data_IF_594803972861
#
_entry.id   IF_594803972861
#
_cell.length_a   1.000
_cell.length_b   1.000
_cell.length_c   1.000
_cell.angle_alpha   90.00
_cell.angle_beta   90.00
_cell.angle_gamma   90.00
#
_symmetry.space_group_name_H-M   'P 1'
#
loop_
_entity.id
_entity.type
_entity.pdbx_description
1 polymer ?
#
# COMPACT_ATOMS: atom_id res chain seq x y z
N UNK A 1 -19.81 10.85 -21.66
CA UNK A 1 -19.38 11.99 -22.33
C UNK A 1 -19.32 12.73 -21.26
N UNK A 2 -17.87 13.16 -20.20
CA UNK A 2 -17.16 13.41 -19.02
C UNK A 2 -18.14 14.66 -18.82
N UNK A 3 -18.03 14.03 -16.98
CA UNK A 3 -19.02 15.33 -16.03
C UNK A 3 -18.37 14.80 -14.66
N UNK A 4 -17.41 14.41 -14.11
CA UNK A 4 -17.04 14.40 -12.57
C UNK A 4 -15.97 14.81 -12.35
N UNK A 5 -15.69 16.05 -11.21
CA UNK A 5 -14.84 15.51 -10.64
C UNK A 5 -13.80 17.30 -11.49
N UNK A 6 -14.33 18.50 -11.83
CA UNK A 6 -13.84 19.70 -11.13
C UNK A 6 -14.65 19.91 -10.03
N UNK A 7 -13.51 20.50 -9.39
CA UNK A 7 -13.45 21.07 -7.79
C UNK A 7 -13.07 20.07 -6.58
N UNK A 8 -11.97 20.27 -6.97
CA UNK A 8 -10.95 20.52 -5.40
C UNK A 8 -10.50 21.39 -5.37
N UNK A 9 -11.14 22.29 -4.24
CA UNK A 9 -10.32 23.57 -4.30
C UNK A 9 -8.92 24.34 -4.27
N UNK A 10 -7.93 25.21 -4.93
CA UNK A 10 -7.28 25.67 -4.55
C UNK A 10 -7.17 26.32 -3.64
N UNK A 11 -6.67 25.38 -2.06
CA UNK A 11 -6.47 25.73 -0.82
C UNK A 11 -4.97 25.49 -0.75
N UNK A 12 -4.05 26.53 -0.92
CA UNK A 12 -2.41 26.58 -0.68
C UNK A 12 -1.74 25.27 -0.34
N UNK A 13 -1.24 24.48 -1.05
CA UNK A 13 -0.61 23.22 -1.30
C UNK A 13 0.82 24.12 -0.23
N UNK A 14 0.85 24.25 0.80
CA UNK A 14 2.01 24.68 2.06
C UNK A 14 2.32 23.25 2.37
N UNK A 15 2.73 22.19 1.97
CA UNK A 15 3.88 21.09 2.61
C UNK A 15 3.33 20.60 3.63
N UNK A 16 1.52 20.19 3.87
CA UNK A 16 1.09 19.14 5.00
C UNK A 16 1.87 17.85 4.90
N UNK A 17 3.13 17.48 5.29
CA UNK A 17 4.18 16.44 5.42
C UNK A 17 3.58 15.58 6.64
N UNK A 18 3.12 14.42 6.27
CA UNK A 18 2.12 13.74 7.30
C UNK A 18 3.31 12.95 7.74
N UNK A 19 3.78 13.00 9.13
CA UNK A 19 4.74 12.11 9.98
C UNK A 19 3.95 10.78 10.55
N UNK A 20 4.93 10.03 10.69
CA UNK A 20 4.53 8.96 11.32
C UNK A 20 3.66 8.73 11.94
N UNK A 21 3.37 9.12 13.01
CA UNK A 21 2.44 9.21 14.09
C UNK A 21 0.89 9.29 13.39
N UNK A 22 1.05 10.32 12.27
CA UNK A 22 -0.28 10.77 11.73
C UNK A 22 -0.90 9.38 10.98
N UNK A 23 0.32 8.74 10.58
CA UNK A 23 -0.01 7.17 9.50
C UNK A 23 -0.44 6.45 10.73
N UNK A 24 0.20 6.04 11.35
CA UNK A 24 -0.59 5.24 12.47
C UNK A 24 -1.69 5.27 13.60
N UNK A 25 -2.12 6.40 13.21
CA UNK A 25 -3.48 6.49 13.34
C UNK A 25 -4.77 6.31 12.42
N UNK A 26 -4.36 6.05 11.23
CA UNK A 26 -5.13 5.74 10.61
C UNK A 26 -6.21 4.51 10.72
N UNK A 27 -7.23 4.39 10.09
CA UNK A 27 -7.83 2.74 10.56
C UNK A 27 -6.95 2.11 10.63
N UNK A 28 -7.18 0.75 10.53
CA UNK A 28 -6.56 -0.53 10.24
C UNK A 28 -6.98 -1.05 8.71
N UNK A 29 -5.88 -1.36 7.91
CA UNK A 29 -6.10 -1.69 6.81
C UNK A 29 -6.45 -0.88 6.02
N UNK A 30 -6.08 0.60 6.08
CA UNK A 30 -6.58 2.11 5.18
C UNK A 30 -5.62 2.01 4.51
N UNK A 31 -5.71 2.26 2.86
CA UNK A 31 -4.88 1.36 2.17
C UNK A 31 -3.69 2.50 1.24
N UNK A 32 -3.44 3.25 2.49
CA UNK A 32 -1.98 4.60 1.96
C UNK A 32 -0.59 3.66 2.45
N UNK A 33 -0.19 4.77 1.88
CA UNK A 33 1.44 4.40 2.09
C UNK A 33 1.89 5.37 2.84
N UNK A 34 2.94 5.84 3.35
CA UNK A 34 3.24 7.04 3.88
C UNK A 34 4.94 6.98 3.05
N UNK A 35 5.35 7.94 2.00
CA UNK A 35 5.98 7.74 1.39
C UNK A 35 6.49 9.78 1.29
N UNK A 36 7.77 9.73 1.83
CA UNK A 36 8.81 11.20 2.03
C UNK A 36 7.45 12.27 2.67
N UNK A 37 6.66 11.64 3.28
CA UNK A 37 5.82 12.61 3.62
C UNK A 37 4.42 12.74 2.97
N UNK A 38 3.98 12.00 2.04
CA UNK A 38 2.80 12.11 1.44
C UNK A 38 1.94 10.32 1.56
N UNK A 39 0.68 10.53 1.81
CA UNK A 39 0.09 9.29 1.70
C UNK A 39 -0.27 9.12 0.59
N UNK A 40 0.22 8.06 -0.08
CA UNK A 40 -0.26 7.49 -1.07
C UNK A 40 -1.12 5.89 -1.14
N UNK A 41 -2.38 6.52 -2.04
CA UNK A 41 -2.93 5.85 -2.31
C UNK A 41 -2.96 4.24 -3.56
N UNK A 42 -3.11 2.52 -2.57
CA UNK A 42 -2.77 1.55 -2.89
C UNK A 42 -3.93 1.46 -3.86
N UNK A 43 -4.11 1.40 -5.56
CA UNK A 43 -5.09 0.55 -5.83
C UNK A 43 -5.06 -0.87 -5.38
N UNK A 44 -6.90 -0.98 -5.57
CA UNK A 44 -7.49 -2.19 -4.91
C UNK A 44 -6.49 -3.14 -5.87
N UNK A 45 -6.19 -4.52 -5.56
CA UNK A 45 -5.09 -5.15 -6.75
C UNK A 45 -6.09 -6.46 -7.50
N UNK A 46 -5.60 -6.10 -8.49
CA UNK A 46 -6.69 -7.42 -9.69
C UNK A 46 -6.33 -8.10 -9.51
N UNK A 47 -7.08 -9.53 -10.05
CA UNK A 47 -7.06 -11.33 -9.88
C UNK A 47 -5.56 -11.68 -10.51
N UNK A 48 -5.04 -10.77 -11.50
CA UNK A 48 -3.87 -11.26 -12.16
C UNK A 48 -2.70 -10.57 -11.20
N UNK A 49 -2.75 -9.98 -10.77
CA UNK A 49 -2.07 -8.92 -9.54
C UNK A 49 -2.00 -10.65 -8.12
N UNK A 50 -3.02 -10.88 -7.60
CA UNK A 50 -2.81 -11.89 -6.52
C UNK A 50 -2.56 -12.66 -7.35
N UNK A 51 -2.82 -13.51 -8.28
CA UNK A 51 -1.79 -14.63 -8.61
C UNK A 51 -0.56 -14.78 -8.61
N UNK A 52 -0.27 -13.85 -9.18
CA UNK A 52 1.33 -13.38 -9.38
C UNK A 52 1.87 -13.35 -8.18
N UNK A 53 1.79 -12.57 -7.50
CA UNK A 53 1.99 -12.58 -5.83
C UNK A 53 1.86 -13.38 -5.28
N UNK A 54 1.11 -14.44 -5.48
CA UNK A 54 0.80 -15.93 -4.36
C UNK A 54 2.06 -16.57 -4.55
N UNK A 55 2.18 -16.65 -6.55
CA UNK A 55 3.16 -17.82 -7.16
C UNK A 55 4.43 -17.24 -6.33
N UNK A 56 4.66 -15.91 -6.36
CA UNK A 56 6.16 -15.31 -5.48
C UNK A 56 6.29 -15.78 -4.27
N UNK A 57 5.34 -15.75 -3.53
CA UNK A 57 5.59 -15.64 -2.14
C UNK A 57 5.58 -17.34 -1.85
N UNK A 58 4.74 -18.26 -2.33
CA UNK A 58 4.99 -19.57 -2.33
C UNK A 58 6.58 -19.83 -2.54
N UNK A 59 6.96 -19.60 -3.49
CA UNK A 59 8.48 -19.50 -4.12
C UNK A 59 9.45 -19.61 -3.09
N UNK A 60 9.34 -18.07 -2.37
CA UNK A 60 10.37 -17.66 -1.54
C UNK A 60 9.70 -18.31 -0.19
N UNK A 61 8.72 -18.39 0.42
CA UNK A 61 8.11 -19.08 1.88
C UNK A 61 9.04 -20.54 1.76
N UNK A 62 9.06 -21.25 0.44
CA UNK A 62 9.67 -22.96 0.20
C UNK A 62 10.93 -22.62 0.63
N UNK A 63 11.80 -21.51 0.20
CA UNK A 63 13.24 -21.51 0.09
C UNK A 63 13.33 -20.85 1.65
N UNK A 64 13.19 -19.82 2.18
CA UNK A 64 13.20 -19.64 3.19
C UNK A 64 12.71 -20.60 4.81
N UNK A 65 12.11 -21.41 4.27
CA UNK A 65 11.58 -22.51 5.46
C UNK A 65 12.63 -23.64 5.30
N UNK A 66 12.76 -24.03 4.13
CA UNK A 66 14.00 -24.80 4.17
C UNK A 66 15.36 -24.93 4.01
N UNK A 67 15.57 -23.65 4.58
CA UNK A 67 16.58 -23.40 4.93
C UNK A 67 16.66 -22.66 6.47
N UNK A 68 15.35 -22.60 7.11
CA UNK A 68 15.55 -22.25 8.54
C UNK A 68 15.94 -20.55 8.65
N UNK A 69 15.78 -19.72 7.56
CA UNK A 69 16.16 -18.51 7.43
C UNK A 69 15.68 -17.24 7.60
N UNK A 70 14.47 -17.36 8.20
CA UNK A 70 13.66 -16.73 8.60
C UNK A 70 12.20 -17.07 8.62
N UNK A 71 11.00 -15.32 8.59
CA UNK A 71 9.58 -15.73 7.91
C UNK A 71 9.09 -14.96 6.32
N UNK A 72 8.31 -15.33 6.08
CA UNK A 72 7.57 -15.00 4.88
C UNK A 72 6.29 -14.04 5.94
N UNK A 73 5.86 -12.85 5.53
CA UNK A 73 4.08 -12.40 6.01
C UNK A 73 3.51 -11.93 4.63
N UNK A 74 2.53 -12.53 4.29
CA UNK A 74 1.73 -11.71 3.21
C UNK A 74 0.69 -11.44 3.85
N UNK A 75 0.32 -9.98 3.45
CA UNK A 75 -1.04 -9.24 4.04
C UNK A 75 -1.64 -9.48 3.14
N UNK A 76 -3.15 -10.03 3.61
CA UNK A 76 -4.32 -9.63 2.75
C UNK A 76 -4.83 -8.92 1.93
#
# INVERSE_FOLDING_TARGET
>A
MTQILRNFDNESLKDKSYSASNYFNLPEGAPYQLIEGDLIMSPSPKRLHQALLMSLADSVYNHVKKNNSGYVIRLP
#
